data_IF_589575606537
#
_entry.id   IF_589575606537
#
_cell.length_a   1.000
_cell.length_b   1.000
_cell.length_c   1.000
_cell.angle_alpha   90.00
_cell.angle_beta   90.00
_cell.angle_gamma   90.00
#
_symmetry.space_group_name_H-M   'P 1'
#
loop_
_entity.id
_entity.type
_entity.pdbx_description
1 polymer ?
#
# COMPACT_ATOMS: atom_id res chain seq x y z
N UNK A 1 -42.26 -21.87 -6.38
CA UNK A 1 -41.11 -21.08 -6.15
C UNK A 1 -40.97 -20.43 -4.80
N UNK A 2 -39.33 -20.48 -4.44
CA UNK A 2 -39.23 -19.85 -3.39
C UNK A 2 -39.91 -17.97 -3.41
N UNK A 3 -40.44 -17.84 -2.72
CA UNK A 3 -40.70 -15.98 -2.94
C UNK A 3 -39.64 -15.02 -3.34
N UNK A 4 -38.18 -15.49 -2.41
CA UNK A 4 -36.74 -15.27 -3.21
C UNK A 4 -36.43 -15.18 -4.43
N UNK A 5 -36.75 -16.26 -5.02
CA UNK A 5 -36.93 -16.70 -6.37
C UNK A 5 -37.20 -16.23 -7.28
N UNK A 6 -37.95 -15.50 -7.63
CA UNK A 6 -38.83 -14.67 -7.89
C UNK A 6 -38.62 -12.93 -7.77
N UNK A 7 -38.40 -12.84 -7.03
CA UNK A 7 -37.76 -11.49 -6.31
C UNK A 7 -36.55 -11.25 -7.08
N UNK A 8 -35.55 -12.62 -6.96
CA UNK A 8 -34.35 -12.35 -7.54
C UNK A 8 -34.08 -12.05 -9.16
N UNK A 9 -35.84 -13.05 -9.70
CA UNK A 9 -36.06 -12.95 -11.31
C UNK A 9 -36.14 -11.31 -11.96
N UNK A 10 -36.82 -10.81 -10.73
CA UNK A 10 -37.19 -9.72 -11.30
C UNK A 10 -36.55 -8.36 -11.22
N UNK A 11 -35.79 -8.83 -10.10
CA UNK A 11 -34.21 -7.58 -9.98
C UNK A 11 -33.45 -7.79 -10.88
N UNK A 12 -33.20 -9.34 -11.30
CA UNK A 12 -32.24 -9.35 -12.37
C UNK A 12 -32.94 -8.45 -13.95
N UNK A 13 -34.10 -8.38 -14.29
CA UNK A 13 -34.24 -7.87 -15.18
C UNK A 13 -34.44 -6.26 -15.15
N UNK A 14 -34.57 -6.03 -13.96
CA UNK A 14 -34.36 -4.21 -13.65
C UNK A 14 -33.15 -3.94 -13.37
N UNK A 15 -32.33 -4.53 -12.94
CA UNK A 15 -30.80 -4.29 -13.13
C UNK A 15 -29.76 -4.37 -14.53
N UNK A 16 -30.63 -5.23 -15.49
CA UNK A 16 -30.25 -5.14 -16.97
C UNK A 16 -30.92 -4.02 -17.74
N UNK A 17 -32.06 -3.54 -17.26
CA UNK A 17 -32.99 -2.13 -18.03
C UNK A 17 -32.21 -1.04 -17.37
N UNK A 18 -31.57 -1.02 -16.14
CA UNK A 18 -30.72 0.25 -15.49
C UNK A 18 -29.45 0.41 -15.91
N UNK A 19 -28.94 -0.48 -16.73
CA UNK A 19 -27.28 -0.85 -16.86
C UNK A 19 -27.32 -0.80 -18.16
N UNK A 20 -28.21 -1.03 -19.53
CA UNK A 20 -28.07 -1.01 -20.37
C UNK A 20 -27.37 -0.04 -21.06
N UNK A 21 -26.21 -0.90 -21.43
CA UNK A 21 -24.84 0.37 -21.87
C UNK A 21 -24.16 1.30 -21.19
N UNK A 22 -24.62 0.68 -19.82
CA UNK A 22 -23.25 0.99 -18.91
C UNK A 22 -21.67 0.37 -19.04
N UNK A 23 -20.36 0.79 -19.15
CA UNK A 23 -19.29 0.06 -19.47
C UNK A 23 -18.77 -0.10 -18.15
N UNK A 24 -19.49 0.34 -16.92
CA UNK A 24 -18.76 0.32 -16.13
C UNK A 24 -19.36 -1.02 -14.74
N UNK A 25 -20.76 -1.56 -15.24
CA UNK A 25 -21.49 -2.40 -14.84
C UNK A 25 -20.68 -3.86 -16.02
N UNK A 26 -20.70 -5.22 -14.50
CA UNK A 26 -20.74 -6.23 -15.43
C UNK A 26 -21.40 -7.61 -14.68
N UNK A 27 -22.18 -8.46 -15.71
CA UNK A 27 -22.72 -9.41 -14.63
C UNK A 27 -21.98 -10.55 -15.61
N UNK A 28 -21.16 -10.97 -13.78
CA UNK A 28 -20.13 -11.92 -14.39
C UNK A 28 -20.76 -13.59 -14.21
N UNK A 29 -21.82 -13.95 -13.74
CA UNK A 29 -22.09 -14.97 -13.64
C UNK A 29 -24.16 -14.31 -13.12
N UNK A 30 -24.63 -15.39 -13.32
CA UNK A 30 -26.48 -15.29 -13.09
C UNK A 30 -27.09 -14.55 -12.11
N UNK A 31 -25.62 -14.80 -11.16
CA UNK A 31 -26.26 -14.10 -9.79
C UNK A 31 -25.00 -13.30 -8.98
N UNK A 32 -24.06 -12.85 -10.17
CA UNK A 32 -22.64 -12.41 -9.59
C UNK A 32 -22.44 -11.05 -10.55
N UNK A 33 -22.55 -9.63 -10.06
CA UNK A 33 -22.07 -8.36 -10.44
C UNK A 33 -21.00 -7.91 -10.03
N UNK A 34 -20.70 -7.06 -10.74
CA UNK A 34 -19.19 -6.25 -11.00
C UNK A 34 -19.81 -4.79 -11.04
N UNK A 35 -19.66 -3.93 -10.53
CA UNK A 35 -19.61 -2.33 -10.88
C UNK A 35 -18.35 -1.95 -10.80
N UNK A 36 -17.42 -1.46 -11.51
CA UNK A 36 -16.16 -0.15 -11.55
C UNK A 36 -16.32 0.49 -11.30
N UNK A 37 -16.07 1.57 -10.22
CA UNK A 37 -15.80 3.20 -9.64
C UNK A 37 -14.36 3.21 -10.29
N UNK A 38 -14.57 4.92 -10.61
CA UNK A 38 -13.59 5.58 -11.39
C UNK A 38 -14.15 6.96 -10.71
N UNK A 39 -13.03 7.19 -10.19
CA UNK A 39 -13.05 8.63 -9.84
C UNK A 39 -11.03 9.24 -10.38
N UNK A 40 -11.18 10.13 -10.72
CA UNK A 40 -10.17 10.75 -11.75
C UNK A 40 -9.19 9.24 -12.13
N UNK A 41 -7.98 9.34 -11.74
CA UNK A 41 -7.19 8.85 -11.86
C UNK A 41 -6.68 6.98 -11.18
N UNK A 42 -8.31 6.94 -10.52
CA UNK A 42 -8.04 6.03 -9.46
C UNK A 42 -9.58 5.36 -9.88
N UNK A 43 -9.46 3.78 -9.86
CA UNK A 43 -10.45 2.90 -9.74
C UNK A 43 -10.77 1.80 -9.07
N UNK A 44 -11.70 1.48 -8.80
CA UNK A 44 -11.23 0.21 -7.93
C UNK A 44 -12.82 -1.13 -8.35
N UNK A 45 -13.22 -2.12 -8.37
CA UNK A 45 -14.20 -2.72 -8.71
C UNK A 45 -14.94 -3.11 -7.74
N UNK A 46 -16.22 -3.28 -6.98
CA UNK A 46 -16.50 -4.35 -6.12
C UNK A 46 -17.61 -4.96 -6.77
N UNK A 47 -17.50 -6.35 -6.23
CA UNK A 47 -18.65 -7.39 -6.60
C UNK A 47 -19.32 -8.14 -5.89
N UNK A 48 -20.64 -8.11 -6.03
CA UNK A 48 -21.49 -8.55 -5.40
C UNK A 48 -22.21 -10.03 -5.73
N UNK A 49 -22.31 -10.63 -5.23
CA UNK A 49 -22.99 -12.26 -5.16
C UNK A 49 -24.51 -12.50 -4.44
N UNK A 50 -24.94 -12.98 -5.03
CA UNK A 50 -26.56 -12.98 -4.21
C UNK A 50 -26.41 -14.99 -3.70
N UNK A 51 -26.69 -15.34 -2.75
CA UNK A 51 -27.10 -16.11 -1.95
C UNK A 51 -28.50 -16.72 -2.60
N UNK A 52 -28.64 -18.29 -2.20
CA UNK A 52 -30.12 -18.52 -2.02
C UNK A 52 -31.14 -18.15 -1.65
N UNK A 53 -30.95 -17.40 -0.46
CA UNK A 53 -31.61 -16.70 0.56
C UNK A 53 -31.80 -15.18 0.20
N UNK A 54 -30.82 -14.31 -0.89
CA UNK A 54 -31.53 -13.14 -1.19
C UNK A 54 -32.97 -12.93 -1.81
N UNK A 55 -33.61 -11.75 -1.16
CA UNK A 55 -33.00 -10.31 -0.78
C UNK A 55 -33.28 -10.47 1.06
N UNK A 56 -33.63 -11.86 1.27
CA UNK A 56 -34.28 -12.23 2.70
C UNK A 56 -32.54 -11.69 3.80
N UNK A 57 -31.56 -12.72 3.23
CA UNK A 57 -30.47 -12.36 3.25
C UNK A 57 -29.59 -11.55 2.87
N UNK A 58 -28.33 -10.95 3.72
CA UNK A 58 -27.30 -9.90 2.87
C UNK A 58 -26.83 -10.50 1.69
N UNK A 59 -26.42 -10.04 0.60
CA UNK A 59 -25.76 -10.54 -0.25
C UNK A 59 -23.93 -10.72 -0.09
N UNK A 60 -23.18 -11.75 -0.54
CA UNK A 60 -21.83 -11.19 -0.11
C UNK A 60 -21.23 -10.11 -1.01
N UNK A 61 -20.20 -9.83 -0.33
CA UNK A 61 -19.41 -8.57 -0.93
C UNK A 61 -17.95 -8.95 -1.23
N UNK A 62 -17.33 -8.34 -1.99
CA UNK A 62 -16.22 -9.12 -2.34
C UNK A 62 -15.31 -7.74 -3.00
N UNK A 63 -14.04 -7.46 -2.26
CA UNK A 63 -13.25 -6.41 -3.20
C UNK A 63 -11.85 -6.93 -3.51
N UNK A 64 -11.71 -8.39 -2.94
CA UNK A 64 -10.42 -9.06 -3.50
C UNK A 64 -9.85 -9.60 -4.79
N UNK A 65 -10.54 -8.79 -5.51
CA UNK A 65 -10.55 -8.99 -7.05
C UNK A 65 -9.10 -8.46 -7.46
N UNK A 66 -8.30 -9.54 -8.34
CA UNK A 66 -7.29 -8.89 -8.97
C UNK A 66 -7.43 -7.22 -9.28
N UNK A 67 -8.37 -6.81 -9.60
CA UNK A 67 -8.24 -5.46 -9.81
C UNK A 67 -7.78 -4.05 -8.77
N UNK A 68 -8.70 -4.61 -7.74
CA UNK A 68 -8.54 -3.73 -6.41
C UNK A 68 -6.88 -3.79 -5.56
N UNK A 69 -5.58 -4.20 -6.30
CA UNK A 69 -4.15 -4.51 -5.66
C UNK A 69 -4.07 -2.80 -5.20
N UNK A 70 -4.40 -1.99 -5.92
CA UNK A 70 -4.09 -0.31 -5.56
C UNK A 70 -4.74 -0.02 -4.42
N UNK A 71 -5.70 -0.57 -3.65
CA UNK A 71 -6.84 -0.52 -2.72
C UNK A 71 -5.97 -1.01 -1.60
N UNK A 72 -5.74 -0.39 -0.46
CA UNK A 72 -5.20 -0.11 0.84
C UNK A 72 -6.11 -0.91 1.37
N UNK A 73 -5.51 -1.94 2.41
CA UNK A 73 -6.66 -2.55 3.44
C UNK A 73 -7.33 -1.96 4.57
N UNK A 74 -7.15 -1.13 5.06
CA UNK A 74 -8.15 -0.36 5.78
C UNK A 74 -8.96 0.78 4.54
N UNK A 75 -8.55 0.86 3.59
CA UNK A 75 -9.70 1.72 3.02
C UNK A 75 -10.74 0.26 2.36
N UNK A 76 -10.32 -1.21 1.91
CA UNK A 76 -11.04 -2.33 2.25
C UNK A 76 -12.55 -2.51 2.81
N UNK A 77 -11.51 -2.40 4.28
CA UNK A 77 -12.69 -2.83 5.53
C UNK A 77 -13.74 -1.45 5.56
N UNK A 78 -13.17 -0.29 4.77
CA UNK A 78 -14.09 0.65 5.67
C UNK A 78 -15.31 0.77 4.50
N UNK A 79 -14.96 0.38 3.27
CA UNK A 79 -15.68 -0.11 2.18
C UNK A 79 -17.12 -1.26 2.34
N UNK A 80 -16.30 -2.34 3.24
CA UNK A 80 -16.95 -3.23 3.32
C UNK A 80 -18.08 -2.99 4.46
N UNK A 81 -17.33 -2.41 5.50
CA UNK A 81 -18.10 -1.66 6.79
C UNK A 81 -19.32 -0.42 6.04
N UNK A 82 -19.56 0.21 4.71
CA UNK A 82 -20.22 0.56 4.42
C UNK A 82 -21.40 -0.06 3.52
N UNK A 83 -21.33 -0.87 2.99
CA UNK A 83 -21.97 -1.32 2.22
C UNK A 83 -22.70 -2.64 3.50
N UNK A 84 -22.14 -3.13 4.37
CA UNK A 84 -22.80 -4.02 5.17
C UNK A 84 -23.77 -3.28 5.70
N UNK A 85 -23.38 -1.93 6.37
CA UNK A 85 -24.58 -1.04 7.03
C UNK A 85 -25.41 -0.58 5.90
N UNK A 86 -25.33 -0.61 4.61
CA UNK A 86 -26.31 0.10 4.22
C UNK A 86 -27.36 -1.49 3.59
N UNK A 87 -26.63 -2.46 3.50
CA UNK A 87 -27.39 -3.65 3.11
C UNK A 87 -28.49 -4.13 4.30
N UNK A 88 -27.87 -3.97 5.62
CA UNK A 88 -28.77 -4.37 6.77
C UNK A 88 -29.77 -3.67 6.77
N UNK A 89 -30.26 -2.48 6.30
CA UNK A 89 -31.19 -1.02 5.79
C UNK A 89 -32.29 -1.76 4.99
N UNK A 90 -32.04 -3.00 3.90
CA UNK A 90 -32.61 -2.98 2.92
C UNK A 90 -33.35 -4.34 2.86
N UNK A 91 -32.80 -5.20 4.18
CA UNK A 91 -32.97 -6.39 4.25
C UNK A 91 -34.58 -7.24 3.98
N UNK A 92 -34.64 -8.07 3.00
CA UNK A 92 -36.33 -8.35 2.26
C UNK A 92 -36.60 -7.48 1.07
N UNK A 93 -35.87 -6.72 0.41
CA UNK A 93 -36.06 -6.08 -0.62
C UNK A 93 -34.70 -6.29 -1.72
N UNK A 94 -34.97 -6.03 -2.81
CA UNK A 94 -33.96 -6.08 -4.10
C UNK A 94 -33.14 -4.79 -3.54
N UNK A 95 -32.31 -4.77 -3.36
CA UNK A 95 -31.16 -3.63 -2.76
C UNK A 95 -29.73 -3.56 -3.59
N UNK A 96 -29.30 -4.72 -5.01
CA UNK A 96 -27.90 -4.29 -5.70
C UNK A 96 -27.65 -3.01 -6.21
N UNK A 97 -28.77 -2.19 -6.37
CA UNK A 97 -29.20 -0.72 -7.36
C UNK A 97 -28.21 0.38 -6.25
N UNK A 98 -29.19 -0.17 -5.16
CA UNK A 98 -29.12 0.55 -3.95
C UNK A 98 -27.80 0.66 -3.42
N UNK A 99 -27.40 -0.23 -3.29
CA UNK A 99 -25.63 -0.40 -2.65
C UNK A 99 -24.49 0.01 -3.89
N UNK A 100 -24.91 -0.25 -5.06
CA UNK A 100 -24.23 0.49 -6.16
C UNK A 100 -23.95 1.63 -6.07
N UNK A 101 -25.15 2.61 -6.29
CA UNK A 101 -25.39 4.11 -5.81
C UNK A 101 -24.73 4.80 -4.58
N UNK A 102 -25.40 4.13 -3.50
CA UNK A 102 -24.83 4.00 -1.89
C UNK A 102 -23.35 4.23 -1.68
N UNK A 103 -22.25 3.69 -2.86
CA UNK A 103 -21.13 3.88 -2.90
C UNK A 103 -20.46 4.71 -3.65
N UNK A 104 -21.13 4.95 -4.93
CA UNK A 104 -20.73 5.81 -5.92
C UNK A 104 -20.77 7.25 -5.19
N UNK A 105 -21.77 7.05 -4.38
CA UNK A 105 -22.02 8.85 -3.64
C UNK A 105 -20.62 8.97 -3.11
N UNK A 106 -19.96 7.92 -2.34
CA UNK A 106 -18.80 7.87 -1.16
C UNK A 106 -17.67 7.42 -1.84
N UNK A 107 -17.48 7.49 -2.94
CA UNK A 107 -16.47 7.00 -3.90
C UNK A 107 -15.30 8.39 -3.50
N UNK A 108 -15.61 9.03 -3.99
CA UNK A 108 -14.70 10.53 -3.39
C UNK A 108 -13.93 10.73 -2.16
N UNK A 109 -14.74 10.67 -1.39
CA UNK A 109 -14.45 10.83 0.10
C UNK A 109 -13.54 9.24 0.34
N UNK A 110 -13.51 8.28 0.24
CA UNK A 110 -13.02 6.78 0.23
C UNK A 110 -11.83 7.16 -0.40
N UNK A 111 -11.40 7.62 -1.93
CA UNK A 111 -10.35 8.19 -2.63
C UNK A 111 -9.42 8.99 -1.75
N UNK A 112 -9.83 10.20 -1.53
CA UNK A 112 -9.63 10.95 -1.22
C UNK A 112 -8.67 10.25 0.72
N UNK A 113 -9.08 9.60 1.66
CA UNK A 113 -8.82 9.33 2.43
C UNK A 113 -7.73 8.25 2.19
N UNK A 114 -7.90 7.17 1.01
CA UNK A 114 -6.81 6.97 0.53
C UNK A 114 -5.38 7.52 0.68
N UNK A 115 -5.02 8.82 -0.07
CA UNK A 115 -4.07 9.18 -0.07
C UNK A 115 -3.77 9.99 1.34
N UNK A 116 -4.66 10.13 1.95
CA UNK A 116 -4.10 10.45 3.62
C UNK A 116 -3.72 9.36 4.15
N UNK A 117 -4.01 8.22 4.39
CA UNK A 117 -3.96 7.11 4.94
C UNK A 117 -2.24 6.73 4.23
N UNK A 118 -2.25 6.49 2.67
CA UNK A 118 -0.96 6.58 2.04
C UNK A 118 0.19 7.48 2.58
N UNK A 119 -0.27 8.38 2.89
CA UNK A 119 0.73 9.93 3.37
C UNK A 119 1.41 9.36 5.11
N UNK A 120 0.41 8.78 5.81
CA UNK A 120 0.61 8.57 6.94
C UNK A 120 1.14 7.11 7.10
N UNK A 121 1.22 6.27 6.57
CA UNK A 121 2.27 4.84 6.14
C UNK A 121 3.76 5.34 6.03
N UNK A 122 3.53 5.81 4.99
CA UNK A 122 4.69 6.57 4.40
C UNK A 122 5.60 7.76 5.56
N UNK A 123 5.33 8.67 5.96
CA UNK A 123 5.91 8.74 7.06
C UNK A 123 6.30 8.26 7.99
N UNK A 124 5.40 7.17 8.59
CA UNK A 124 5.61 6.26 9.33
C UNK A 124 7.17 5.88 9.18
N UNK A 125 7.44 5.14 8.17
CA UNK A 125 8.61 3.94 7.61
C UNK A 125 9.62 5.14 7.38
N UNK A 126 9.58 6.75 6.84
CA UNK A 126 10.59 7.84 7.16
C UNK A 126 11.37 8.13 8.17
N UNK A 127 9.90 8.14 9.43
CA UNK A 127 10.57 8.00 11.11
C UNK A 127 11.81 7.28 11.47
N UNK A 128 11.89 5.64 10.71
CA UNK A 128 11.88 4.38 11.36
C UNK A 128 13.42 4.75 10.46
N UNK A 129 13.19 4.63 9.63
CA UNK A 129 14.82 4.40 8.51
C UNK A 129 15.76 5.66 8.36
N UNK A 130 15.81 6.68 8.45
CA UNK A 130 17.01 7.47 7.65
C UNK A 130 17.83 8.33 8.73
N UNK A 131 17.22 8.67 9.91
CA UNK A 131 17.91 9.08 10.81
C UNK A 131 18.69 8.99 12.33
N UNK A 132 17.87 7.92 13.41
CA UNK A 132 18.04 7.95 14.43
C UNK A 132 19.30 7.16 14.85
N UNK A 133 19.65 6.52 13.76
CA UNK A 133 20.72 5.28 14.25
C UNK A 133 22.17 6.09 13.73
N UNK A 134 22.02 7.28 13.01
CA UNK A 134 23.59 7.72 12.77
C UNK A 134 23.82 9.13 13.79
N UNK A 135 22.71 9.45 14.23
CA UNK A 135 22.79 10.95 15.25
C UNK A 135 22.96 10.23 16.55
N UNK A 136 22.17 8.84 16.80
CA UNK A 136 22.28 8.53 18.50
C UNK A 136 23.87 8.77 19.37
N UNK A 137 24.93 9.00 18.96
CA UNK A 137 26.10 9.81 19.45
C UNK A 137 26.39 10.97 18.81
N UNK A 138 25.71 11.96 19.15
CA UNK A 138 25.61 13.32 18.71
C UNK A 138 25.12 14.70 19.57
N UNK A 139 26.02 15.20 20.43
CA UNK A 139 25.38 15.75 21.44
C UNK A 139 24.86 17.30 20.55
N UNK A 140 23.70 17.13 20.20
CA UNK A 140 23.36 18.78 19.11
C UNK A 140 22.10 18.55 18.93
N UNK A 141 21.11 18.58 20.50
CA UNK A 141 19.75 18.14 20.56
C UNK A 141 18.83 19.83 20.00
N UNK A 142 19.87 20.70 19.77
CA UNK A 142 19.04 21.77 19.53
C UNK A 142 19.19 22.62 18.24
N UNK A 143 20.00 22.20 17.07
CA UNK A 143 19.90 22.62 15.93
C UNK A 143 19.17 21.43 15.03
N UNK A 144 18.85 20.29 15.64
CA UNK A 144 18.30 19.71 14.51
C UNK A 144 16.74 19.67 14.57
N UNK A 145 16.22 20.48 15.87
CA UNK A 145 14.94 21.05 15.70
C UNK A 145 14.82 22.19 14.44
N UNK A 146 15.16 23.01 14.78
CA UNK A 146 15.11 23.99 13.62
C UNK A 146 14.87 23.69 12.63
N UNK A 147 16.25 22.53 12.28
CA UNK A 147 16.67 22.03 10.67
C UNK A 147 15.43 21.34 10.19
N UNK A 148 14.47 20.29 11.30
CA UNK A 148 13.66 19.87 10.73
C UNK A 148 12.40 20.49 10.45
N UNK A 149 12.63 21.83 11.12
CA UNK A 149 11.56 23.17 10.72
C UNK A 149 11.25 23.56 9.28
N UNK A 150 12.29 23.86 8.95
CA UNK A 150 12.98 24.44 8.05
C UNK A 150 12.52 23.17 6.51
N UNK A 151 12.89 22.06 6.70
CA UNK A 151 12.63 20.95 5.75
C UNK A 151 11.09 20.61 6.00
N UNK A 152 10.59 21.00 6.89
CA UNK A 152 8.82 20.51 6.82
C UNK A 152 8.33 21.55 6.09
N UNK A 153 8.83 22.70 6.08
CA UNK A 153 8.38 23.66 5.35
C UNK A 153 8.45 24.24 4.03
N UNK A 154 9.77 23.40 3.82
CA UNK A 154 9.65 23.17 2.02
C UNK A 154 8.92 21.62 1.62
N UNK A 155 9.04 20.80 2.45
CA UNK A 155 8.16 19.82 1.97
C UNK A 155 6.42 20.24 2.05
N UNK A 156 5.82 20.67 2.74
CA UNK A 156 4.68 21.32 2.06
C UNK A 156 4.50 22.96 1.24
N UNK A 157 6.02 23.32 0.81
CA UNK A 157 5.85 24.08 -0.88
C UNK A 157 6.19 23.16 -1.57
N UNK A 158 6.63 22.12 -1.69
CA UNK A 158 7.25 20.75 -2.93
C UNK A 158 5.47 20.21 -3.39
N UNK A 159 4.94 19.97 -2.90
CA UNK A 159 3.35 19.71 -3.09
C UNK A 159 2.67 20.54 -3.79
N UNK A 160 3.24 22.00 -3.99
CA UNK A 160 2.29 22.90 -4.88
C UNK A 160 3.15 22.54 -6.52
N UNK A 161 4.23 22.86 -6.63
CA UNK A 161 5.22 22.47 -7.71
C UNK A 161 4.72 21.63 -8.25
N UNK A 162 5.38 19.94 -7.64
CA UNK A 162 5.19 18.72 -8.43
C UNK A 162 3.80 18.48 -8.95
N UNK A 163 2.81 18.83 -8.41
CA UNK A 163 1.43 18.59 -9.22
C UNK A 163 1.33 19.62 -10.13
N UNK A 164 2.09 20.64 -10.32
CA UNK A 164 1.97 21.88 -11.53
C UNK A 164 2.69 21.01 -12.75
N UNK A 165 4.23 20.96 -12.28
CA UNK A 165 4.87 20.48 -13.23
C UNK A 165 4.45 18.93 -13.88
N UNK A 166 4.22 18.21 -13.37
CA UNK A 166 3.31 16.70 -13.93
C UNK A 166 2.15 17.15 -14.87
N UNK A 167 1.24 17.91 -14.33
CA UNK A 167 0.47 18.28 -15.47
C UNK A 167 0.75 18.98 -16.70
N UNK A 168 2.10 19.66 -16.77
CA UNK A 168 2.34 20.02 -18.65
C UNK A 168 3.25 19.04 -19.39
N UNK A 169 4.09 18.36 -18.44
CA UNK A 169 4.12 17.07 -19.43
C UNK A 169 3.22 16.15 -20.42
N UNK A 170 2.31 16.30 -19.43
CA UNK A 170 1.16 15.37 -20.16
C UNK A 170 0.61 15.74 -21.42
N UNK A 171 0.59 16.84 -22.05
CA UNK A 171 -0.20 16.99 -23.34
C UNK A 171 0.57 17.04 -24.71
N UNK A 172 1.88 16.84 -24.35
CA UNK A 172 2.91 16.64 -25.69
C UNK A 172 3.39 15.56 -26.12
N UNK A 173 2.68 14.66 -26.98
CA UNK A 173 3.42 14.13 -27.96
C UNK A 173 2.70 12.44 -27.69
N UNK A 174 2.18 12.32 -28.41
CA UNK A 174 1.72 11.47 -29.60
C UNK A 174 2.32 10.42 -30.28
N UNK A 175 2.09 9.46 -30.96
CA UNK A 175 2.75 9.30 -31.95
C UNK A 175 4.21 8.02 -31.13
N UNK A 176 3.62 6.44 -31.73
CA UNK A 176 4.37 5.33 -32.24
C UNK A 176 6.00 4.55 -31.64
N UNK A 177 5.44 3.51 -31.40
CA UNK A 177 6.38 2.01 -32.21
C UNK A 177 7.23 1.49 -30.86
N UNK A 178 7.97 0.33 -31.40
CA UNK A 178 8.20 -0.94 -30.82
C UNK A 178 9.67 -0.55 -30.36
N UNK A 179 10.05 -1.34 -29.25
CA UNK A 179 10.90 -2.98 -29.39
C UNK A 179 11.65 -3.03 -28.17
N UNK A 180 11.44 -4.39 -27.32
CA UNK A 180 11.81 -4.73 -26.55
C UNK A 180 13.02 -5.33 -26.11
N UNK A 181 14.06 -4.95 -25.16
CA UNK A 181 15.22 -5.32 -24.36
C UNK A 181 15.34 -6.10 -23.43
N UNK A 182 16.18 -7.23 -22.98
CA UNK A 182 15.75 -7.96 -21.85
C UNK A 182 16.83 -7.20 -20.75
N UNK A 183 16.05 -7.54 -19.36
CA UNK A 183 17.05 -6.74 -18.29
C UNK A 183 17.85 -7.26 -18.14
N UNK A 184 18.89 -7.38 -17.60
CA UNK A 184 20.12 -8.00 -17.12
C UNK A 184 19.95 -7.92 -15.35
N UNK A 185 19.66 -8.92 -14.51
CA UNK A 185 19.92 -8.99 -13.36
C UNK A 185 20.97 -8.78 -12.72
N UNK A 186 21.26 -7.37 -12.20
CA UNK A 186 22.90 -7.45 -11.45
C UNK A 186 22.93 -8.51 -10.19
N UNK A 187 23.50 -9.36 -10.07
CA UNK A 187 24.07 -9.98 -9.32
C UNK A 187 24.67 -9.69 -8.28
N UNK A 188 23.72 -9.51 -7.24
CA UNK A 188 23.70 -9.02 -5.69
C UNK A 188 24.50 -10.32 -4.80
N UNK A 189 26.12 -9.28 -4.47
CA UNK A 189 26.87 -10.33 -3.74
C UNK A 189 26.60 -10.51 -2.30
N UNK A 190 26.57 -12.03 -2.32
CA UNK A 190 26.10 -12.13 -0.92
C UNK A 190 27.26 -11.83 0.57
N UNK A 191 26.98 -11.48 1.63
CA UNK A 191 27.42 -11.00 2.51
C UNK A 191 29.09 -11.54 2.88
N UNK A 192 29.13 -13.54 2.95
CA UNK A 192 30.54 -13.57 2.90
C UNK A 192 31.56 -12.90 1.39
N UNK A 193 30.55 -12.80 -0.08
CA UNK A 193 32.06 -12.48 -0.75
C UNK A 193 32.57 -10.95 -0.42
N UNK A 194 31.43 -10.42 0.20
CA UNK A 194 31.35 -9.01 0.57
C UNK A 194 32.48 -8.30 1.53
N UNK A 195 32.88 -9.77 2.50
CA UNK A 195 33.51 -9.15 3.47
C UNK A 195 34.99 -10.15 2.39
N UNK A 196 35.21 -11.09 2.13
CA UNK A 196 36.24 -11.51 1.14
C UNK A 196 36.94 -10.20 0.33
N UNK A 197 36.28 -9.47 -0.37
CA UNK A 197 36.27 -8.48 -1.45
C UNK A 197 37.33 -7.14 -0.36
N UNK A 198 36.82 -6.96 0.96
CA UNK A 198 36.80 -6.01 1.60
C UNK A 198 38.29 -6.57 2.58
N UNK A 199 38.57 -7.71 3.24
CA UNK A 199 39.83 -8.31 3.42
C UNK A 199 40.94 -8.21 2.21
N UNK A 200 40.86 -8.14 1.42
CA UNK A 200 41.83 -8.29 0.01
C UNK A 200 42.16 -6.85 -0.43
N UNK A 201 40.97 -6.01 -0.35
CA UNK A 201 41.21 -4.40 -0.60
C UNK A 201 42.33 -3.71 0.66
N UNK A 202 42.10 -4.15 1.65
CA UNK A 202 42.73 -3.86 3.23
C UNK A 202 44.29 -4.77 3.08
N UNK A 203 44.32 -5.33 2.67
CA UNK A 203 45.91 -6.17 2.19
C UNK A 203 46.76 -5.70 1.58
N UNK A 204 46.35 -4.76 0.44
CA UNK A 204 47.14 -4.06 -0.40
C UNK A 204 47.54 -2.81 -0.20
N UNK A 205 47.03 -2.11 0.76
CA UNK A 205 47.26 -0.87 1.39
C UNK A 205 48.04 -1.07 2.42
N UNK A 206 49.77 -1.48 2.38
CA UNK A 206 50.57 -1.74 3.52
C UNK A 206 49.93 -1.95 4.92
N UNK A 207 50.19 -3.78 4.98
CA UNK A 207 50.03 -4.46 6.02
C UNK A 207 50.41 -4.36 7.50
N UNK A 208 50.17 -2.64 8.25
CA UNK A 208 50.17 -2.92 9.16
C UNK A 208 48.92 -2.25 9.81
N UNK A 209 47.92 -3.55 10.20
CA UNK A 209 46.48 -3.01 11.27
C UNK A 209 46.79 -2.16 12.23
N UNK A 210 45.78 -1.26 12.22
CA UNK A 210 46.24 -0.46 13.35
C UNK A 210 46.54 -0.65 14.80
N UNK A 211 47.21 -0.20 15.52
CA UNK A 211 46.90 -0.58 17.16
C UNK A 211 45.19 -1.07 17.42
N UNK A 212 45.16 -2.46 18.13
CA UNK A 212 43.90 -2.78 18.54
C UNK A 212 43.22 -2.99 17.58
N UNK A 213 44.02 -3.74 16.39
CA UNK A 213 43.05 -4.56 15.21
C UNK A 213 42.47 -6.12 15.81
N UNK A 214 43.34 -6.25 16.68
CA UNK A 214 43.09 -8.07 17.47
C UNK A 214 42.71 -7.78 18.68
N UNK A 215 41.55 -7.39 19.07
CA UNK A 215 41.18 -7.55 20.40
C UNK A 215 40.98 -8.77 21.02
N UNK A 216 42.25 -9.59 20.99
CA UNK A 216 42.15 -11.01 21.59
C UNK A 216 41.12 -10.74 22.76
N UNK A 217 39.93 -11.45 23.14
CA UNK A 217 39.15 -11.26 24.30
C UNK A 217 39.75 -11.11 25.64
N UNK A 218 39.17 -9.78 25.98
CA UNK A 218 40.08 -9.20 27.27
C UNK A 218 39.11 -10.29 28.34
N UNK A 219 38.46 -10.34 27.71
CA UNK A 219 36.92 -11.52 29.12
C UNK A 219 38.00 -12.84 29.32
N UNK A 220 38.44 -13.80 27.99
CA UNK A 220 39.42 -14.69 28.21
C UNK A 220 40.58 -14.52 28.52
N UNK A 221 41.24 -13.58 28.43
CA UNK A 221 42.62 -13.52 29.09
C UNK A 221 42.44 -13.08 30.63
N UNK A 222 41.18 -12.41 31.15
CA UNK A 222 41.21 -12.15 32.71
C UNK A 222 40.36 -12.98 33.09
N UNK A 223 39.48 -13.84 32.61
CA UNK A 223 39.31 -15.34 33.10
C UNK A 223 40.28 -16.44 33.50
N UNK A 224 41.36 -16.36 33.18
CA UNK A 224 42.45 -17.22 33.64
C UNK A 224 43.12 -16.97 34.45
N UNK A 225 43.28 -15.77 35.24
CA UNK A 225 44.43 -15.12 36.40
C UNK A 225 43.32 -16.05 37.77
N UNK A 226 44.35 -17.14 38.13
CA UNK A 226 43.89 -17.76 39.44
C UNK A 226 43.47 -16.26 40.54
N UNK A 227 42.46 -16.76 41.51
CA UNK A 227 41.79 -15.93 42.12
C UNK A 227 42.88 -15.97 43.38
N UNK A 228 43.97 -15.49 43.65
CA UNK A 228 45.35 -15.24 45.34
C UNK A 228 44.23 -14.66 46.44
N UNK A 229 43.39 -15.56 47.25
CA UNK A 229 43.34 -14.82 48.81
C UNK A 229 44.54 -13.89 49.21
N UNK A 230 44.11 -12.98 49.48
CA UNK A 230 44.97 -11.93 50.24
C UNK A 230 44.47 -12.22 51.83
N UNK A 231 45.82 -12.29 53.09
CA UNK A 231 45.67 -12.64 54.07
C UNK A 231 44.27 -12.14 54.95
#
# INVERSE_FOLDING_TARGET
MSDDAEQQSEEIEVLKSIYEGDDNFKQVDAKTYQYKYIDGEKSFILEISWGPTYPTDKPSFNLDIFYNQSLLPPIKEKILSIVDAEAEQWLGCAMTYTLFECLKEKVAELMAEQVEEAVVARVEKIVIDDQVSQWLGCAMTYTLFECLKEKVAELMAEQVEEAVVARVEKIVIDDQNETKKPVEKKELLTKAQKRRAWDKAEIGRAGEKPRGWDWVDIVKHLSQAPHQPAS
#
